data_IF_186162861647
#
_entry.id   IF_186162861647
#
_cell.length_a   1.000
_cell.length_b   1.000
_cell.length_c   1.000
_cell.angle_alpha   90.00
_cell.angle_beta   90.00
_cell.angle_gamma   90.00
#
_symmetry.space_group_name_H-M   'P 1'
#
loop_
_entity.id
_entity.type
_entity.pdbx_description
1 polymer ?
#
# COMPACT_ATOMS: atom_id res chain seq x y z
N UNK A 1 3.84 10.51 -16.32
CA UNK A 1 3.26 10.38 -15.03
C UNK A 1 3.97 11.74 -14.26
N UNK A 2 4.16 13.12 -14.61
CA UNK A 2 4.55 14.31 -14.03
C UNK A 2 3.27 14.80 -13.09
N UNK A 3 3.13 15.67 -11.82
CA UNK A 3 2.32 15.90 -11.07
C UNK A 3 2.11 17.70 -11.64
N UNK A 4 0.65 18.32 -11.33
CA UNK A 4 0.77 19.71 -11.35
C UNK A 4 -0.24 20.15 -10.33
N UNK A 5 0.31 20.92 -9.42
CA UNK A 5 -0.73 21.69 -8.40
C UNK A 5 -1.19 23.06 -9.27
N UNK A 6 -2.38 23.11 -9.64
CA UNK A 6 -3.17 24.34 -9.73
C UNK A 6 -4.34 24.58 -9.18
N UNK A 7 -4.46 25.66 -9.35
CA UNK A 7 -5.73 27.01 -8.48
C UNK A 7 -7.07 26.10 -8.43
N UNK A 8 -7.55 25.68 -7.68
CA UNK A 8 -8.96 25.16 -7.32
C UNK A 8 -9.84 25.73 -7.38
N UNK A 9 -9.78 27.38 -7.83
CA UNK A 9 -11.13 28.24 -8.35
C UNK A 9 -10.78 28.51 -9.88
N UNK A 10 -9.60 28.32 -10.18
CA UNK A 10 -9.30 27.90 -11.83
C UNK A 10 -7.95 27.38 -12.31
N UNK A 11 -8.29 26.14 -12.69
CA UNK A 11 -8.04 25.02 -12.89
C UNK A 11 -6.51 25.32 -14.29
N UNK A 12 -6.99 26.11 -15.09
CA UNK A 12 -5.79 26.92 -16.16
C UNK A 12 -4.70 27.24 -15.79
N UNK A 13 -4.93 27.27 -14.32
CA UNK A 13 -3.34 28.29 -13.56
C UNK A 13 -2.48 27.21 -12.97
N UNK A 14 -1.61 27.04 -13.48
CA UNK A 14 -0.45 25.89 -12.65
C UNK A 14 0.25 26.58 -12.09
N UNK A 15 0.23 26.24 -10.68
CA UNK A 15 1.04 27.43 -9.48
C UNK A 15 2.51 26.10 -9.64
N UNK A 16 2.24 24.70 -9.62
CA UNK A 16 3.94 24.10 -9.87
C UNK A 16 3.88 22.82 -10.60
N UNK A 17 4.63 22.18 -10.90
CA UNK A 17 4.87 20.95 -11.41
C UNK A 17 6.32 20.40 -10.85
N UNK A 18 5.76 18.74 -10.77
CA UNK A 18 6.89 18.10 -10.32
C UNK A 18 8.28 17.84 -10.88
N UNK A 19 9.25 18.26 -10.08
CA UNK A 19 10.40 18.23 -10.87
C UNK A 19 10.91 16.82 -11.37
N UNK A 20 10.59 15.72 -10.99
CA UNK A 20 10.78 14.64 -11.38
C UNK A 20 9.44 13.07 -11.81
N UNK A 21 9.41 12.39 -12.82
CA UNK A 21 7.94 12.17 -12.81
C UNK A 21 7.67 10.84 -11.73
N UNK A 22 6.69 10.69 -10.96
CA UNK A 22 6.48 9.72 -9.89
C UNK A 22 5.21 8.97 -10.43
N UNK A 23 4.93 8.61 -11.61
CA UNK A 23 3.64 8.12 -11.95
C UNK A 23 4.04 7.27 -13.02
N UNK A 24 3.65 5.77 -13.48
CA UNK A 24 3.12 5.32 -14.56
C UNK A 24 3.01 6.77 -15.60
N UNK A 25 3.32 6.01 -16.82
CA UNK A 25 3.16 6.71 -18.22
C UNK A 25 2.78 6.44 -19.45
N UNK A 26 1.57 5.37 -18.95
CA UNK A 26 0.93 4.35 -20.38
C UNK A 26 0.15 4.20 -19.11
N UNK A 27 -1.23 4.05 -20.32
CA UNK A 27 -2.77 4.09 -20.39
C UNK A 27 -3.20 2.80 -19.94
N UNK A 28 -2.59 1.91 -19.11
CA UNK A 28 -2.79 0.76 -18.38
C UNK A 28 -2.46 -0.02 -17.11
N UNK A 29 -1.29 0.89 -16.77
CA UNK A 29 -0.90 0.55 -15.56
C UNK A 29 -1.74 1.79 -14.28
N UNK A 30 -1.41 1.04 -13.61
CA UNK A 30 -2.09 1.35 -12.15
C UNK A 30 -1.47 2.37 -11.35
N UNK A 31 -2.50 3.33 -10.96
CA UNK A 31 -2.02 4.37 -10.14
C UNK A 31 -2.73 5.07 -9.24
N UNK A 32 -2.84 5.17 -7.68
CA UNK A 32 -3.42 5.12 -6.40
C UNK A 32 -2.59 6.18 -5.90
N UNK A 33 -3.34 7.83 -5.90
CA UNK A 33 -2.92 8.68 -5.21
C UNK A 33 -3.87 9.52 -3.90
N UNK A 34 -3.84 9.31 -3.37
CA UNK A 34 -4.41 10.14 -1.76
C UNK A 34 -3.11 11.14 -0.91
N UNK A 35 -4.35 12.21 -0.66
CA UNK A 35 -3.75 12.97 0.45
C UNK A 35 -3.72 12.25 1.98
N UNK A 36 -2.81 12.86 2.65
CA UNK A 36 -2.96 11.66 4.04
C UNK A 36 -2.06 12.41 5.05
N UNK A 37 -2.08 12.28 6.17
CA UNK A 37 -1.21 12.38 7.48
C UNK A 37 0.47 12.53 7.03
N UNK A 38 1.46 13.46 7.15
CA UNK A 38 3.38 12.54 6.76
C UNK A 38 3.49 12.98 8.19
N UNK A 39 5.10 12.46 8.08
CA UNK A 39 6.04 12.45 9.47
C UNK A 39 5.99 13.41 9.97
N UNK A 40 5.74 14.74 9.62
CA UNK A 40 5.95 16.06 10.47
C UNK A 40 4.85 16.48 10.28
N UNK A 41 3.66 15.61 10.96
CA UNK A 41 1.82 15.81 10.91
C UNK A 41 1.81 17.02 9.59
N UNK A 42 2.35 17.81 8.73
CA UNK A 42 2.49 18.35 7.56
C UNK A 42 1.68 17.32 6.47
N UNK A 43 0.31 17.39 5.36
CA UNK A 43 -0.01 16.77 4.70
C UNK A 43 0.79 16.01 3.61
N UNK A 44 0.76 15.37 2.96
CA UNK A 44 1.63 14.65 2.45
C UNK A 44 0.87 13.95 1.08
N UNK A 45 1.09 13.83 0.08
CA UNK A 45 0.69 12.65 -1.21
C UNK A 45 1.27 11.50 -1.32
N UNK A 46 0.31 10.64 -0.30
CA UNK A 46 0.43 9.19 -0.99
C UNK A 46 0.64 8.67 -1.84
N UNK A 47 1.55 7.98 -2.67
CA UNK A 47 1.63 7.53 -4.16
C UNK A 47 2.10 6.27 -4.09
N UNK A 48 0.89 5.49 -4.91
CA UNK A 48 1.57 3.88 -5.23
C UNK A 48 1.29 3.67 -6.93
N UNK A 49 1.79 3.48 -7.42
CA UNK A 49 2.17 3.27 -8.65
C UNK A 49 2.85 1.53 -9.45
N UNK A 50 2.11 1.23 -10.37
CA UNK A 50 2.58 0.04 -11.06
C UNK A 50 4.14 0.63 -11.82
N UNK A 51 4.83 -0.08 -11.34
CA UNK A 51 6.38 -0.16 -12.37
C UNK A 51 6.16 -0.09 -14.10
N UNK A 52 6.38 0.91 -14.56
CA UNK A 52 6.29 0.78 -16.18
C UNK A 52 7.70 1.28 -16.96
N UNK A 53 8.73 0.18 -17.75
CA UNK A 53 9.66 0.40 -18.25
C UNK A 53 9.96 1.58 -19.48
N UNK A 54 10.68 2.17 -18.96
CA UNK A 54 10.85 3.73 -20.05
C UNK A 54 11.92 3.77 -20.18
N UNK A 55 12.29 5.15 -20.91
CA UNK A 55 13.78 5.45 -21.18
C UNK A 55 14.63 6.00 -19.58
N UNK A 56 15.73 6.21 -19.97
CA UNK A 56 16.65 6.88 -18.84
C UNK A 56 15.46 7.45 -17.63
N UNK A 57 16.04 7.32 -17.16
CA UNK A 57 15.72 8.06 -14.99
C UNK A 57 14.33 7.71 -14.80
N UNK A 58 13.42 6.24 -15.54
CA UNK A 58 12.39 5.18 -14.91
C UNK A 58 13.27 4.68 -14.21
N UNK A 59 14.14 4.12 -13.63
CA UNK A 59 14.29 3.24 -12.82
C UNK A 59 14.02 3.36 -11.16
N UNK A 60 13.95 4.88 -11.25
CA UNK A 60 14.11 5.44 -9.63
C UNK A 60 12.65 5.77 -9.09
N UNK A 61 11.53 5.28 -10.07
CA UNK A 61 10.36 5.65 -9.23
C UNK A 61 9.55 4.90 -8.38
N UNK A 62 9.83 4.84 -7.40
CA UNK A 62 9.13 3.97 -6.20
C UNK A 62 7.44 3.38 -6.28
N UNK A 63 7.86 2.09 -6.11
CA UNK A 63 6.46 1.42 -5.79
C UNK A 63 5.15 2.12 -4.98
N UNK A 64 5.75 2.53 -3.96
CA UNK A 64 4.87 3.71 -2.72
C UNK A 64 5.67 4.56 -2.22
N UNK A 65 5.38 5.56 -2.63
CA UNK A 65 5.90 6.89 -1.99
C UNK A 65 5.30 7.84 -0.78
N UNK A 66 5.91 8.73 -0.11
CA UNK A 66 5.09 9.59 -0.17
C UNK A 66 5.70 10.97 -0.27
N UNK A 67 4.94 11.51 -0.81
CA UNK A 67 5.54 13.37 -1.26
C UNK A 67 5.17 14.40 -0.42
N UNK A 68 5.95 15.46 -0.53
CA UNK A 68 5.50 16.74 0.26
C UNK A 68 4.35 17.39 -0.86
N UNK A 69 3.34 18.28 0.08
CA UNK A 69 2.66 19.17 -0.44
C UNK A 69 2.66 20.65 0.19
N UNK A 70 3.28 20.61 1.28
CA UNK A 70 3.77 22.06 1.39
C UNK A 70 5.21 22.23 1.37
N UNK A 71 4.81 23.78 0.73
CA UNK A 71 6.56 24.75 0.51
C UNK A 71 7.48 24.32 1.97
N UNK A 72 8.47 24.04 1.84
CA UNK A 72 9.65 24.47 3.22
C UNK A 72 9.61 25.17 4.15
N UNK A 73 9.72 25.30 5.31
CA UNK A 73 9.72 26.70 5.87
C UNK A 73 10.72 27.18 5.87
N UNK A 74 11.49 26.91 5.12
CA UNK A 74 12.74 27.65 4.54
C UNK A 74 12.48 28.76 3.25
N UNK A 75 10.91 28.50 3.41
CA UNK A 75 10.43 29.14 1.99
C UNK A 75 11.23 28.33 0.42
N UNK A 76 11.53 27.66 0.42
CA UNK A 76 11.89 26.31 -1.10
C UNK A 76 11.03 25.82 -0.95
N UNK A 77 10.48 25.55 -2.53
CA UNK A 77 9.64 24.93 -3.11
C UNK A 77 9.82 23.53 -2.89
N UNK A 78 9.59 22.54 -2.24
CA UNK A 78 10.13 21.59 -2.53
C UNK A 78 8.66 20.49 -2.46
N UNK A 79 8.12 20.96 -3.15
CA UNK A 79 6.93 20.15 -3.63
C UNK A 79 6.50 19.01 -4.54
N UNK A 80 6.53 18.00 -4.16
CA UNK A 80 6.59 16.45 -5.21
C UNK A 80 7.70 15.98 -4.84
N UNK A 81 8.55 16.38 -3.68
CA UNK A 81 10.02 15.65 -3.59
C UNK A 81 9.26 14.24 -2.27
N UNK A 82 10.31 14.00 -2.02
CA UNK A 82 9.70 13.05 -0.70
C UNK A 82 9.72 13.76 0.77
N UNK A 83 8.80 12.93 1.06
CA UNK A 83 8.26 14.02 2.45
C UNK A 83 9.69 13.38 3.47
N UNK A 84 10.38 12.86 3.82
CA UNK A 84 11.44 12.59 4.15
C UNK A 84 12.80 11.89 3.50
N UNK A 85 13.89 12.23 3.50
CA UNK A 85 15.26 11.68 2.51
C UNK A 85 16.14 11.85 3.19
N UNK A 86 16.35 10.94 3.99
CA UNK A 86 18.09 10.24 4.36
C UNK A 86 18.90 10.03 3.48
N UNK A 87 20.21 9.73 3.93
CA UNK A 87 20.87 9.57 3.26
C UNK A 87 21.28 7.67 2.54
N UNK A 88 20.68 6.80 3.29
CA UNK A 88 20.11 5.74 2.97
C UNK A 88 19.00 5.32 3.12
N UNK A 89 18.22 6.29 3.60
CA UNK A 89 16.77 5.39 3.96
C UNK A 89 15.30 6.81 3.13
N UNK A 90 14.01 6.88 3.29
CA UNK A 90 13.32 7.87 3.31
C UNK A 90 11.53 7.01 3.10
N UNK A 91 10.70 8.46 2.92
CA UNK A 91 9.44 7.77 2.36
C UNK A 91 9.58 7.26 1.25
N UNK A 92 9.71 5.57 1.05
CA UNK A 92 9.81 5.69 -0.38
C UNK A 92 10.36 3.91 0.48
N UNK A 93 9.64 2.73 -0.86
CA UNK A 93 9.90 1.85 -1.42
C UNK A 93 10.01 1.58 -2.68
N UNK A 94 10.57 0.28 -3.38
CA UNK A 94 11.26 0.32 -4.59
C UNK A 94 11.05 -0.93 -4.71
N UNK A 95 11.11 -1.46 -6.13
CA UNK A 95 11.09 -3.09 -5.99
C UNK A 95 12.45 -3.15 -6.84
N UNK A 96 12.87 -3.92 -6.20
CA UNK A 96 14.24 -4.81 -6.78
C UNK A 96 14.66 -4.73 -8.14
N UNK A 97 15.40 -4.15 -8.44
CA UNK A 97 15.94 -3.87 -10.01
C UNK A 97 15.68 -5.06 -10.90
N UNK A 98 16.12 -6.74 -10.27
CA UNK A 98 15.71 -7.61 -11.15
C UNK A 98 14.10 -7.70 -11.14
N UNK A 99 13.38 -7.94 -10.65
CA UNK A 99 12.33 -8.08 -10.30
C UNK A 99 11.39 -7.15 -11.47
N UNK A 100 12.12 -6.29 -11.33
CA UNK A 100 10.88 -4.80 -12.11
C UNK A 100 10.39 -5.10 -13.69
N UNK A 101 11.00 -6.58 -14.35
CA UNK A 101 10.24 -6.54 -15.63
C UNK A 101 9.19 -7.56 -15.57
N UNK A 102 9.44 -8.31 -14.78
CA UNK A 102 8.88 -9.86 -14.17
C UNK A 102 7.77 -10.42 -12.92
N UNK A 103 7.58 -8.73 -12.09
CA UNK A 103 6.99 -8.71 -11.31
C UNK A 103 6.28 -7.04 -11.57
N UNK A 104 4.98 -7.36 -11.18
CA UNK A 104 4.24 -6.10 -11.49
C UNK A 104 3.27 -6.15 -10.06
N UNK A 105 3.00 -4.91 -9.59
CA UNK A 105 2.04 -4.75 -8.19
C UNK A 105 1.21 -3.49 -9.31
N UNK A 106 -0.33 -3.82 -8.98
CA UNK A 106 -1.46 -3.29 -9.78
C UNK A 106 -2.37 -2.76 -8.06
N UNK A 107 -2.44 -1.28 -8.21
CA UNK A 107 -2.66 -0.55 -7.10
C UNK A 107 -4.33 -0.29 -6.99
N UNK A 108 -5.30 -0.56 -6.37
CA UNK A 108 -6.61 -0.20 -6.94
C UNK A 108 -6.88 0.58 -6.07
N UNK A 109 -6.77 0.71 -4.94
CA UNK A 109 -7.09 2.13 -4.01
C UNK A 109 -6.41 2.53 -2.86
N UNK A 110 -6.81 3.52 -1.82
CA UNK A 110 -5.74 3.58 -1.01
C UNK A 110 -6.28 4.58 -0.36
N UNK A 111 -6.09 4.62 1.28
CA UNK A 111 -7.15 5.65 2.07
C UNK A 111 -6.04 5.73 3.61
N UNK A 112 -6.24 6.69 4.20
CA UNK A 112 -5.72 7.01 5.76
C UNK A 112 -6.90 6.26 6.80
N UNK A 113 -6.79 6.14 7.42
CA UNK A 113 -7.48 5.59 8.82
C UNK A 113 -6.33 5.34 10.09
N UNK A 114 -7.10 6.01 11.33
CA UNK A 114 -6.31 6.43 12.18
C UNK A 114 -4.92 6.91 12.02
N UNK A 115 -3.68 5.95 12.39
CA UNK A 115 -2.36 6.25 11.86
C UNK A 115 -1.42 5.80 10.92
N UNK A 116 -2.23 5.58 10.18
CA UNK A 116 -1.78 4.60 8.96
C UNK A 116 -2.41 4.80 7.61
N UNK A 117 -1.70 5.30 6.75
CA UNK A 117 -1.54 4.85 5.07
C UNK A 117 -2.00 3.50 4.40
N UNK A 118 -3.04 3.08 3.83
CA UNK A 118 -3.34 1.54 3.44
C UNK A 118 -3.36 1.73 1.50
N UNK A 119 -3.08 1.11 0.89
CA UNK A 119 -3.01 0.32 -0.52
C UNK A 119 -3.91 -1.02 -0.63
N UNK A 120 -4.78 -0.95 -1.31
CA UNK A 120 -5.32 -2.31 -1.84
C UNK A 120 -4.38 -2.79 -3.27
N UNK A 121 -3.83 -3.77 -3.40
CA UNK A 121 -2.84 -4.14 -4.26
C UNK A 121 -3.39 -5.65 -4.84
N UNK A 122 -3.13 -5.59 -6.13
CA UNK A 122 -3.29 -6.91 -6.79
C UNK A 122 -1.73 -7.66 -7.32
N UNK A 123 -1.40 -8.25 -6.74
CA UNK A 123 -0.10 -8.88 -6.83
C UNK A 123 -0.06 -10.28 -6.95
N UNK A 124 0.73 -11.29 -7.99
CA UNK A 124 1.48 -12.14 -7.69
C UNK A 124 2.22 -13.01 -6.08
N UNK A 125 1.11 -14.08 -5.35
CA UNK A 125 1.52 -14.39 -4.50
C UNK A 125 3.20 -14.69 -4.17
N UNK A 126 3.90 -15.39 -5.10
CA UNK A 126 5.22 -15.39 -5.27
C UNK A 126 5.69 -14.73 -6.88
N UNK A 127 7.09 -14.96 -6.90
CA UNK A 127 7.73 -14.46 -8.10
C UNK A 127 7.38 -15.60 -9.23
N UNK A 128 6.80 -16.74 -9.38
CA UNK A 128 7.00 -17.59 -10.52
C UNK A 128 5.68 -16.91 -11.56
N UNK A 129 6.24 -16.74 -12.37
CA UNK A 129 5.52 -16.34 -13.97
C UNK A 129 3.90 -17.32 -13.68
N UNK A 130 3.75 -18.32 -13.22
CA UNK A 130 2.56 -19.03 -12.98
C UNK A 130 1.94 -19.31 -11.69
N UNK A 131 2.48 -18.14 -10.42
CA UNK A 131 1.97 -17.97 -9.25
C UNK A 131 0.93 -17.42 -9.61
N UNK A 132 -0.69 -17.56 -8.81
CA UNK A 132 -1.38 -17.02 -8.58
C UNK A 132 -1.70 -15.45 -8.04
N UNK A 133 -2.23 -14.86 -8.89
CA UNK A 133 -2.56 -13.31 -8.43
C UNK A 133 -3.27 -13.38 -6.76
N UNK A 134 -3.24 -12.23 -6.34
CA UNK A 134 -3.70 -12.56 -4.89
C UNK A 134 -3.70 -10.90 -4.17
N UNK A 135 -4.79 -10.80 -3.86
CA UNK A 135 -5.41 -9.26 -3.12
C UNK A 135 -4.48 -9.20 -2.16
N UNK A 136 -3.74 -8.00 -1.57
CA UNK A 136 -2.91 -7.50 -0.21
C UNK A 136 -3.29 -5.87 -0.22
N UNK A 137 -3.56 -5.56 1.28
CA UNK A 137 -3.54 -4.25 1.93
C UNK A 137 -1.94 -4.27 2.15
N UNK A 138 -1.51 -3.44 1.84
CA UNK A 138 -0.08 -2.55 2.34
C UNK A 138 -0.82 -1.48 3.29
N UNK A 139 0.03 -1.75 4.29
CA UNK A 139 0.32 -0.35 5.20
C UNK A 139 1.52 -0.05 5.43
N UNK A 140 1.43 1.03 5.97
CA UNK A 140 2.91 2.07 6.07
C UNK A 140 1.84 3.10 7.36
N UNK A 141 2.99 3.29 8.08
CA UNK A 141 2.56 4.43 9.95
C UNK A 141 2.76 6.05 9.00
N UNK A 142 2.02 6.58 9.59
CA UNK A 142 2.21 8.22 8.74
C UNK A 142 3.58 9.08 9.23
N UNK A 143 3.74 8.61 11.00
CA UNK A 143 4.67 9.01 11.58
C UNK A 143 6.10 8.30 11.37
N UNK A 144 6.37 7.39 10.15
CA UNK A 144 7.46 6.84 9.73
C UNK A 144 8.29 7.57 8.62
N UNK A 145 9.17 8.17 8.57
CA UNK A 145 10.21 8.95 8.00
C UNK A 145 11.15 8.10 7.32
N UNK A 146 10.96 6.55 7.84
CA UNK A 146 11.61 6.16 6.58
C UNK A 146 10.98 4.18 6.02
N UNK A 147 9.67 4.69 6.08
CA UNK A 147 8.80 2.93 5.80
C UNK A 147 8.78 1.82 6.33
N UNK A 148 10.15 2.13 7.39
CA UNK A 148 10.31 0.80 8.26
C UNK A 148 8.75 -0.31 8.50
N UNK A 149 7.98 0.78 8.57
CA UNK A 149 6.63 -0.03 9.25
C UNK A 149 6.21 -0.34 7.41
N UNK A 150 6.82 -0.69 6.84
CA UNK A 150 6.08 -1.17 5.53
C UNK A 150 5.53 -2.43 6.09
N UNK A 151 4.27 -3.04 5.66
CA UNK A 151 4.26 -4.10 5.87
C UNK A 151 2.31 -4.63 4.60
N UNK A 152 3.01 -5.62 4.54
CA UNK A 152 1.74 -6.39 3.57
C UNK A 152 0.60 -7.51 3.92
N UNK A 153 -0.73 -7.81 4.10
CA UNK A 153 -1.09 -8.52 4.70
C UNK A 153 -1.90 -9.39 3.60
N UNK A 154 -2.65 -10.51 3.34
CA UNK A 154 -3.46 -10.71 2.50
C UNK A 154 -4.84 -10.53 3.21
N UNK A 155 -5.79 -10.37 1.73
CA UNK A 155 -7.04 -9.71 1.77
C UNK A 155 -8.06 -11.03 1.22
N UNK A 156 -8.47 -11.93 1.96
CA UNK A 156 -9.27 -13.02 1.99
C UNK A 156 -10.82 -12.83 1.70
N UNK A 157 -11.69 -12.72 0.52
CA UNK A 157 -13.20 -12.70 0.35
C UNK A 157 -13.44 -14.26 -0.29
N UNK A 158 -13.79 -15.36 0.74
CA UNK A 158 -14.41 -16.52 0.84
C UNK A 158 -15.87 -17.10 0.79
N UNK A 159 -16.66 -17.27 -0.32
CA UNK A 159 -18.14 -17.60 0.25
C UNK A 159 -18.04 -19.06 0.05
N UNK A 160 -18.31 -20.10 0.82
CA UNK A 160 -18.69 -21.17 0.02
C UNK A 160 -16.94 -21.76 -0.39
N UNK A 161 -16.91 -22.81 -0.86
CA UNK A 161 -15.43 -23.14 -1.97
C UNK A 161 -14.97 -22.09 -3.19
N UNK A 162 -15.49 -21.09 -3.35
CA UNK A 162 -15.49 -19.86 -4.30
C UNK A 162 -14.55 -19.40 -3.60
N UNK A 163 -12.65 -18.71 -3.87
CA UNK A 163 -12.43 -17.70 -3.00
C UNK A 163 -12.27 -16.47 -4.35
N UNK A 164 -12.77 -15.33 -3.93
CA UNK A 164 -12.98 -14.21 -4.85
C UNK A 164 -11.46 -13.22 -4.82
N UNK A 165 -10.10 -13.52 -5.15
CA UNK A 165 -9.28 -12.94 -4.92
C UNK A 165 -8.53 -12.08 -5.60
N UNK A 166 -9.60 -11.28 -6.53
CA UNK A 166 -9.16 -10.41 -6.78
C UNK A 166 -9.92 -9.14 -6.77
N UNK A 167 -9.15 -8.08 -5.92
CA UNK A 167 -9.85 -6.97 -5.43
C UNK A 167 -10.17 -6.12 -6.64
N UNK A 168 -11.09 -5.49 -6.68
CA UNK A 168 -11.26 -4.49 -7.95
C UNK A 168 -11.83 -2.96 -7.70
N UNK A 169 -12.50 -3.04 -6.10
CA UNK A 169 -12.61 -1.65 -5.17
C UNK A 169 -12.53 -0.83 -4.20
N UNK A 170 -11.95 -0.50 -3.58
CA UNK A 170 -12.23 -0.46 -2.14
C UNK A 170 -12.86 1.09 -1.53
N UNK A 171 -13.55 0.75 -0.53
CA UNK A 171 -14.41 1.90 -0.25
C UNK A 171 -14.20 1.83 2.03
N UNK A 172 -13.80 3.26 2.46
CA UNK A 172 -14.25 3.19 3.57
C UNK A 172 -15.30 3.90 4.12
N UNK A 173 -15.84 3.54 5.67
CA UNK A 173 -16.82 4.07 5.80
C UNK A 173 -17.17 4.03 7.26
N UNK A 174 -17.91 4.58 7.81
CA UNK A 174 -17.77 4.62 9.29
C UNK A 174 -19.18 2.87 9.96
N UNK A 175 -19.34 2.10 10.37
CA UNK A 175 -20.19 1.29 10.37
C UNK A 175 -21.76 1.78 11.31
N UNK A 176 -23.15 2.08 10.60
CA UNK A 176 -24.09 2.04 11.75
C UNK A 176 -24.69 1.24 12.17
N UNK A 177 -25.48 1.57 13.88
CA UNK A 177 -25.41 0.54 14.48
C UNK A 177 -26.15 -1.04 13.96
N UNK A 178 -26.47 -1.29 13.12
CA UNK A 178 -27.13 -2.81 12.83
C UNK A 178 -25.78 -3.20 11.97
N UNK A 179 -25.20 -2.63 11.40
CA UNK A 179 -23.87 -3.32 10.96
C UNK A 179 -22.59 -3.27 12.22
N UNK A 180 -22.59 -2.54 12.72
CA UNK A 180 -21.76 -2.01 13.55
C UNK A 180 -22.14 -3.93 14.87
N UNK A 181 -23.23 -3.83 15.26
CA UNK A 181 -23.98 -5.23 16.21
C UNK A 181 -23.47 -6.46 15.54
N UNK A 182 -23.70 -6.16 13.92
CA UNK A 182 -23.57 -7.71 13.11
C UNK A 182 -21.69 -8.13 13.44
N UNK A 183 -21.09 -6.72 13.40
CA UNK A 183 -19.64 -7.67 13.02
C UNK A 183 -18.88 -7.39 14.48
N UNK A 184 -20.13 -7.09 16.07
CA UNK A 184 -19.94 -7.02 17.10
C UNK A 184 -18.32 -5.07 17.43
N UNK A 185 -18.80 -4.74 16.74
CA UNK A 185 -17.61 -3.44 16.41
C UNK A 185 -18.38 -2.03 17.60
N UNK A 186 -18.24 -1.50 17.80
CA UNK A 186 -19.03 -0.26 18.36
C UNK A 186 -19.65 0.61 16.54
N UNK A 187 -20.60 1.30 16.81
CA UNK A 187 -21.12 2.10 15.98
C UNK A 187 -20.34 3.29 15.56
N UNK A 188 -19.75 4.05 14.65
CA UNK A 188 -19.06 4.72 13.85
C UNK A 188 -17.68 4.46 14.05
N UNK A 189 -17.14 3.00 14.26
CA UNK A 189 -15.88 2.92 13.83
C UNK A 189 -15.66 2.18 12.30
N UNK A 190 -14.81 2.50 12.08
CA UNK A 190 -14.37 2.33 10.74
C UNK A 190 -14.69 1.03 9.77
N UNK A 191 -14.92 0.58 8.64
CA UNK A 191 -14.81 -0.77 8.23
C UNK A 191 -14.55 -0.79 6.70
N UNK A 192 -13.68 -1.19 6.12
CA UNK A 192 -13.11 -1.51 4.67
C UNK A 192 -14.22 -2.05 4.32
N UNK A 193 -15.01 -1.45 2.84
CA UNK A 193 -15.42 -2.52 1.93
C UNK A 193 -14.65 -2.86 0.83
N UNK A 194 -14.55 -3.53 0.36
CA UNK A 194 -14.15 -4.51 -1.11
C UNK A 194 -14.42 -5.32 -1.84
N UNK A 195 -14.54 -4.52 -3.69
CA UNK A 195 -15.81 -5.84 -4.28
C UNK A 195 -14.32 -6.66 -4.73
N UNK A 196 -14.85 -7.58 -5.05
CA UNK A 196 -13.78 -8.68 -5.46
C UNK A 196 -14.54 -9.84 -6.51
N UNK A 197 -13.87 -10.23 -7.44
CA UNK A 197 -14.05 -10.74 -8.06
C UNK A 197 -13.21 -12.43 -8.30
N UNK A 198 -13.85 -13.52 -8.73
CA UNK A 198 -13.31 -15.01 -8.80
C UNK A 198 -12.52 -14.73 -9.83
N UNK A 199 -11.01 -15.79 -9.97
CA UNK A 199 -9.97 -15.75 -10.88
C UNK A 199 -10.70 -16.82 -11.48
N UNK A 200 -10.65 -17.22 -13.20
CA UNK A 200 -10.80 -18.04 -13.82
C UNK A 200 -10.07 -19.10 -13.37
N UNK A 201 -10.72 -20.33 -12.68
CA UNK A 201 -9.59 -21.79 -12.31
C UNK A 201 -9.15 -21.60 -14.12
N UNK A 202 -10.02 -22.28 -15.21
CA UNK A 202 -9.85 -23.06 -16.24
C UNK A 202 -9.66 -22.87 -17.11
N UNK A 203 -8.94 -21.04 -17.40
CA UNK A 203 -8.35 -20.82 -18.34
C UNK A 203 -6.82 -20.82 -18.27
N UNK A 204 -6.16 -21.35 -19.64
CA UNK A 204 -4.97 -21.00 -20.00
C UNK A 204 -4.23 -19.39 -19.70
N UNK A 205 -5.18 -18.56 -19.87
CA UNK A 205 -5.15 -16.83 -19.18
C UNK A 205 -5.64 -17.28 -17.94
N UNK A 206 -4.90 -17.56 -16.97
CA UNK A 206 -4.83 -16.74 -15.36
C UNK A 206 -4.72 -15.25 -15.75
N UNK A 207 -5.70 -14.61 -14.36
CA UNK A 207 -5.90 -13.28 -14.01
C UNK A 207 -6.57 -12.75 -14.74
N UNK A 208 -7.55 -13.23 -15.68
CA UNK A 208 -8.82 -12.23 -15.95
C UNK A 208 -9.94 -12.37 -14.87
N UNK A 209 -10.76 -11.04 -14.99
CA UNK A 209 -11.87 -10.74 -13.60
C UNK A 209 -13.01 -11.81 -14.56
N UNK A 210 -13.56 -12.74 -13.46
CA UNK A 210 -15.16 -13.64 -13.47
C UNK A 210 -16.15 -12.14 -14.01
N UNK A 211 -16.88 -12.87 -14.21
CA UNK A 211 -18.76 -12.57 -13.96
C UNK A 211 -19.03 -12.61 -12.65
N UNK A 212 -18.15 -13.19 -11.75
CA UNK A 212 -18.78 -13.46 -10.55
C UNK A 212 -18.14 -12.71 -9.66
N UNK A 213 -19.01 -11.63 -8.68
CA UNK A 213 -18.36 -10.89 -8.00
C UNK A 213 -18.98 -10.87 -6.58
N UNK A 214 -18.07 -10.63 -5.49
CA UNK A 214 -18.50 -11.11 -4.14
C UNK A 214 -18.28 -9.80 -3.82
N UNK A 215 -18.73 -8.72 -2.43
CA UNK A 215 -18.92 -7.74 -1.06
C UNK A 215 -18.26 -8.16 0.00
N UNK A 216 -16.97 -7.82 0.39
CA UNK A 216 -16.28 -8.80 1.62
C UNK A 216 -16.31 -7.09 2.64
N UNK A 217 -16.57 -7.30 3.86
CA UNK A 217 -16.39 -5.99 5.08
C UNK A 217 -15.83 -6.38 5.92
N UNK A 218 -14.79 -5.54 6.20
CA UNK A 218 -13.75 -6.08 7.63
C UNK A 218 -13.26 -4.80 8.05
N UNK A 219 -13.62 -4.60 9.58
CA UNK A 219 -13.24 -3.92 10.22
C UNK A 219 -12.40 -3.14 10.49
N UNK A 220 -12.01 -2.28 10.40
CA UNK A 220 -10.09 -1.95 10.33
C UNK A 220 -9.40 -2.15 11.76
N UNK A 221 -10.06 -1.39 12.57
CA UNK A 221 -9.46 -1.66 14.08
C UNK A 221 -9.23 -3.29 14.70
N UNK A 222 -10.52 -3.90 14.47
CA UNK A 222 -11.02 -5.11 14.94
C UNK A 222 -10.24 -6.32 14.47
N UNK A 223 -10.31 -6.21 12.99
CA UNK A 223 -10.12 -7.55 12.43
C UNK A 223 -8.51 -6.76 11.36
N UNK A 224 -8.59 -6.30 10.68
CA UNK A 224 -6.91 -5.69 9.94
C UNK A 224 -6.25 -5.32 10.69
N UNK A 225 -5.83 -4.48 11.59
CA UNK A 225 -5.24 -3.96 12.92
C UNK A 225 -4.79 -4.92 13.52
N UNK A 226 -5.40 -5.93 14.13
CA UNK A 226 -5.16 -7.10 14.41
C UNK A 226 -4.51 -7.67 13.45
N UNK A 227 -4.76 -8.22 12.52
CA UNK A 227 -3.84 -9.28 11.81
C UNK A 227 -2.53 -8.27 11.54
N UNK A 228 -2.23 -7.36 11.23
CA UNK A 228 -0.88 -7.01 11.12
C UNK A 228 -0.28 -6.77 12.38
N UNK A 229 -0.54 -6.72 13.80
CA UNK A 229 -0.06 -6.79 14.70
C UNK A 229 0.36 -8.01 15.19
N UNK A 230 -0.35 -9.22 15.08
CA UNK A 230 -0.08 -10.48 15.13
C UNK A 230 0.77 -11.26 14.17
N UNK A 231 0.82 -10.61 12.36
CA UNK A 231 1.34 -10.46 11.52
C UNK A 231 3.30 -9.86 11.99
N UNK A 232 3.30 -8.85 12.33
CA UNK A 232 3.98 -7.91 13.36
C UNK A 232 4.76 -9.10 14.50
N UNK A 233 3.99 -9.18 15.15
CA UNK A 233 4.90 -9.60 16.56
C UNK A 233 5.12 -11.15 16.49
N UNK A 234 4.56 -12.11 15.67
CA UNK A 234 5.15 -13.19 15.19
C UNK A 234 6.50 -13.21 14.05
N UNK A 235 6.81 -12.17 13.84
CA UNK A 235 8.07 -11.85 12.86
C UNK A 235 9.34 -10.93 14.30
N UNK A 236 8.90 -10.18 14.98
CA UNK A 236 10.01 -10.36 16.10
C UNK A 236 9.83 -11.21 17.05
N UNK A 237 9.16 -12.53 17.08
CA UNK A 237 9.33 -13.76 18.13
C UNK A 237 10.09 -14.83 17.33
N UNK A 238 10.97 -14.30 15.77
CA UNK A 238 11.22 -14.94 14.95
C UNK A 238 10.90 -16.25 14.23
N UNK A 239 9.91 -16.61 14.53
CA UNK A 239 9.13 -17.38 14.00
C UNK A 239 8.80 -17.85 12.52
N UNK A 240 9.31 -16.91 11.41
CA UNK A 240 8.89 -16.44 10.24
C UNK A 240 10.07 -15.94 9.22
N UNK A 241 9.53 -16.28 8.10
CA UNK A 241 10.60 -15.22 7.38
C UNK A 241 9.93 -14.41 6.36
N UNK A 242 10.26 -12.78 6.44
CA UNK A 242 9.81 -11.64 6.06
C UNK A 242 9.73 -12.08 4.02
N UNK A 243 8.13 -12.31 4.04
CA UNK A 243 8.01 -12.90 2.48
C UNK A 243 7.49 -11.78 1.58
N UNK A 244 8.76 -11.22 1.31
CA UNK A 244 8.41 -9.86 -0.07
C UNK A 244 9.76 -9.72 -0.71
N UNK A 245 9.70 -10.64 -1.55
CA UNK A 245 11.08 -11.04 -2.39
C UNK A 245 11.36 -9.70 -3.29
N UNK A 246 10.35 -9.67 -3.76
CA UNK A 246 10.49 -8.43 -4.31
C UNK A 246 10.93 -6.74 -4.17
N UNK A 247 11.10 -6.59 -2.90
CA UNK A 247 11.43 -5.94 -1.79
C UNK A 247 12.38 -5.96 -1.24
N UNK A 248 13.64 -6.76 -1.75
CA UNK A 248 14.50 -7.58 -0.82
C UNK A 248 14.46 -8.04 0.34
N UNK A 249 13.18 -7.68 0.95
CA UNK A 249 12.68 -8.94 2.03
C UNK A 249 12.73 -10.24 2.25
N UNK A 250 13.54 -10.93 2.22
CA UNK A 250 13.31 -12.69 2.50
C UNK A 250 14.18 -13.17 3.76
N UNK A 251 14.67 -12.73 4.85
CA UNK A 251 15.56 -12.83 5.33
C UNK A 251 14.26 -13.50 6.97
N UNK A 252 15.28 -14.47 7.53
CA UNK A 252 14.57 -14.86 8.82
C UNK A 252 13.99 -13.63 9.45
N UNK A 253 13.39 -13.69 9.89
CA UNK A 253 12.88 -12.59 11.34
C UNK A 253 13.60 -13.05 12.00
N UNK A 254 14.65 -11.67 12.75
CA UNK A 254 15.19 -11.40 14.31
C UNK A 254 14.60 -11.58 15.66
N UNK A 255 14.74 -12.57 16.27
CA UNK A 255 14.21 -12.86 17.55
C UNK A 255 14.58 -11.38 18.49
N UNK A 256 13.50 -10.66 19.14
CA UNK A 256 13.41 -9.81 20.04
C UNK A 256 12.52 -9.65 21.14
N UNK A 257 13.28 -8.08 22.00
CA UNK A 257 11.98 -8.53 23.33
C UNK A 257 11.75 -6.99 23.18
N UNK A 258 11.14 -6.80 21.86
CA UNK A 258 10.05 -5.02 21.72
C UNK A 258 8.65 -5.75 21.87
N UNK A 259 8.01 -4.45 22.56
CA UNK A 259 6.80 -4.81 23.06
C UNK A 259 6.09 -4.04 21.41
N UNK A 260 4.54 -4.05 21.41
CA UNK A 260 3.49 -3.74 20.44
C UNK A 260 3.97 -2.16 19.90
N UNK A 261 3.84 -1.35 21.43
CA UNK A 261 4.34 0.25 21.46
C UNK A 261 5.47 0.71 20.38
N UNK A 262 6.71 -0.82 20.91
CA UNK A 262 8.18 -0.31 19.98
C UNK A 262 8.36 -0.34 18.61
N UNK A 263 7.56 -1.65 18.61
CA UNK A 263 7.22 -1.83 17.05
C UNK A 263 6.25 -1.47 15.67
N UNK A 264 5.29 -1.02 16.56
CA UNK A 264 3.93 -0.42 15.86
C UNK A 264 3.81 0.08 14.75
N UNK A 265 5.05 1.35 14.84
CA UNK A 265 5.45 2.46 13.59
C UNK A 265 7.01 1.66 13.20
N UNK A 266 7.13 0.77 12.67
CA UNK A 266 8.28 -0.05 12.17
C UNK A 266 9.63 0.26 13.26
N UNK A 267 10.75 -0.45 12.92
CA UNK A 267 11.81 -0.70 13.28
C UNK A 267 12.85 -0.85 12.76
N UNK A 268 14.30 -0.15 12.63
CA UNK A 268 15.20 -0.37 11.76
C UNK A 268 15.60 -2.15 11.84
N UNK A 269 15.02 -3.07 12.61
CA UNK A 269 15.00 -4.37 12.90
C UNK A 269 13.90 -4.89 12.45
N UNK A 270 13.27 -6.01 11.50
CA UNK A 270 12.47 -6.74 10.95
C UNK A 270 12.17 -5.79 10.01
N UNK A 271 12.30 -5.07 9.41
CA UNK A 271 11.58 -4.19 8.35
C UNK A 271 11.07 -4.69 7.04
N UNK A 272 10.08 -4.14 6.18
CA UNK A 272 9.41 -4.96 5.02
C UNK A 272 8.68 -6.27 5.50
N UNK A 273 7.82 -6.29 6.15
CA UNK A 273 7.08 -7.44 6.46
C UNK A 273 5.58 -7.34 5.83
N UNK A 274 5.89 -9.02 5.16
CA UNK A 274 4.54 -9.73 4.21
C UNK A 274 4.02 -10.66 4.80
N UNK A 275 3.31 -11.04 4.87
CA UNK A 275 2.40 -12.28 5.51
C UNK A 275 1.05 -12.38 5.30
#
# INVERSE_FOLDING_TARGET
GRCRLRNLHNITDVQIESPEPMLANDATSSAVVFVGSGPSGDPVLYVGTTFVRGPLFRDDIPAVTSLRLSRSRDGDAKEFELADKGLATGTEISLERKYRSSYSIDYVGGFESGKYAYFATRQRKTLGEDAPLQSRLVRVCTGDSHFYSYTEVMLECMKDDTDYNLIQDVYVATAGYNLAKSLGISEGDEVLYGVFVADQVTSFQRNFPTRRSAVCVYPIQKQIEKKFEENIMDCYKGLYTKQLPWFKSTAKCKTTHLSWKDVECGQDVNTNIGK
#
